data_IF_302995729078
#
_entry.id   IF_302995729078
#
_cell.length_a   1.000
_cell.length_b   1.000
_cell.length_c   1.000
_cell.angle_alpha   90.00
_cell.angle_beta   90.00
_cell.angle_gamma   90.00
#
_symmetry.space_group_name_H-M   'P 1'
#
loop_
_entity.id
_entity.type
_entity.pdbx_description
1 polymer ?
#
# COMPACT_ATOMS: atom_id res chain seq x y z
N UNK A 1 -12.45 7.17 27.29
CA UNK A 1 -12.11 7.30 26.01
C UNK A 1 -13.08 6.88 25.57
N UNK A 2 -14.07 7.34 24.77
CA UNK A 2 -15.02 7.61 23.92
C UNK A 2 -14.85 6.77 22.41
N UNK A 3 -14.33 5.33 22.32
CA UNK A 3 -13.99 4.99 21.04
C UNK A 3 -15.15 4.86 19.97
N UNK A 4 -14.62 5.65 18.73
CA UNK A 4 -15.36 5.91 17.41
C UNK A 4 -16.00 4.97 16.60
N UNK A 5 -17.21 5.05 17.09
CA UNK A 5 -17.95 4.19 16.34
C UNK A 5 -17.59 3.93 14.63
N UNK A 6 -17.24 3.29 14.29
CA UNK A 6 -17.42 3.04 12.89
C UNK A 6 -18.72 3.10 12.17
N UNK A 7 -18.79 4.40 11.23
CA UNK A 7 -20.33 4.19 10.01
C UNK A 7 -20.16 2.77 9.28
N UNK A 8 -20.85 2.22 9.99
CA UNK A 8 -21.33 1.21 8.13
C UNK A 8 -21.87 1.84 7.49
N UNK A 9 -21.48 1.54 5.50
CA UNK A 9 -22.07 2.26 4.35
C UNK A 9 -23.53 0.78 4.58
N UNK A 10 -24.62 1.90 4.27
CA UNK A 10 -25.70 1.32 3.52
C UNK A 10 -26.31 0.19 2.81
N UNK A 11 -24.71 -0.05 1.61
CA UNK A 11 -24.41 0.00 0.47
C UNK A 11 -23.89 -0.73 0.66
N UNK A 12 -24.56 -2.44 0.57
CA UNK A 12 -24.24 -3.90 0.41
C UNK A 12 -24.16 -4.14 -1.21
N UNK A 13 -23.02 -5.20 -1.49
CA UNK A 13 -23.70 -5.48 -2.91
C UNK A 13 -24.10 -6.84 -2.82
N UNK A 14 -24.26 -7.85 -4.16
CA UNK A 14 -25.49 -8.84 -4.05
C UNK A 14 -24.48 -9.97 -3.40
N UNK A 15 -23.50 -9.78 -3.24
CA UNK A 15 -22.69 -10.98 -2.29
C UNK A 15 -22.13 -10.54 -1.22
N UNK A 16 -23.11 -9.41 -0.05
CA UNK A 16 -22.63 -9.59 1.05
C UNK A 16 -21.64 -8.57 1.80
N UNK A 17 -21.14 -8.31 0.77
CA UNK A 17 -19.73 -7.10 0.88
C UNK A 17 -19.88 -5.73 1.08
N UNK A 18 -19.42 -5.13 1.73
CA UNK A 18 -19.58 -3.42 1.48
C UNK A 18 -19.31 -2.99 0.38
N UNK A 19 -20.23 -2.14 -0.30
CA UNK A 19 -19.78 -1.43 -1.55
C UNK A 19 -18.47 -1.02 -1.41
N UNK A 20 -17.33 -1.25 -2.32
CA UNK A 20 -16.18 -0.54 -2.20
C UNK A 20 -16.26 0.44 -2.91
N UNK A 21 -16.43 1.76 -2.57
CA UNK A 21 -16.35 3.43 -3.30
C UNK A 21 -14.76 2.80 -3.91
N UNK A 22 -14.64 3.66 -5.29
CA UNK A 22 -13.08 4.17 -5.22
C UNK A 22 -12.25 4.50 -4.75
N UNK A 23 -13.11 5.52 -4.05
CA UNK A 23 -12.26 6.19 -2.71
C UNK A 23 -11.28 5.32 -1.77
N UNK A 24 -12.57 4.12 -1.22
CA UNK A 24 -12.09 3.50 0.06
C UNK A 24 -11.56 2.24 -0.69
N UNK A 25 -10.93 1.86 -2.17
CA UNK A 25 -10.21 1.18 -2.59
C UNK A 25 -8.69 1.67 -2.47
N UNK A 26 -9.08 3.02 -2.85
CA UNK A 26 -7.77 3.47 -3.37
C UNK A 26 -6.80 3.90 -2.39
N UNK A 27 -7.92 4.61 -0.84
CA UNK A 27 -7.68 4.23 0.44
C UNK A 27 -6.54 3.23 0.76
N UNK A 28 -7.40 2.27 0.86
CA UNK A 28 -7.17 0.91 1.64
C UNK A 28 -5.91 0.34 0.63
N UNK A 29 -5.87 0.29 -0.71
CA UNK A 29 -4.76 0.00 -1.40
C UNK A 29 -3.20 0.51 -0.67
N UNK A 30 -3.55 2.14 -0.96
CA UNK A 30 -2.52 3.20 -0.73
C UNK A 30 -1.80 2.84 1.07
N UNK A 31 -2.59 2.18 1.89
CA UNK A 31 -2.26 2.08 3.09
C UNK A 31 -1.55 0.31 3.15
N UNK A 32 -2.40 -0.43 2.36
CA UNK A 32 -1.77 -2.12 2.70
C UNK A 32 -0.32 -1.43 1.77
N UNK A 33 -0.22 -1.19 0.87
CA UNK A 33 1.57 -0.67 0.15
C UNK A 33 2.63 -0.03 1.01
N UNK A 34 2.13 1.02 1.80
CA UNK A 34 2.55 1.40 2.83
C UNK A 34 3.34 0.45 4.13
N UNK A 35 2.48 -0.47 4.01
CA UNK A 35 2.59 -1.82 5.28
C UNK A 35 3.15 -2.71 4.94
N UNK A 36 2.76 -3.16 3.67
CA UNK A 36 4.10 -4.35 2.47
C UNK A 36 5.43 -3.57 2.65
N UNK A 37 5.33 -2.52 2.57
CA UNK A 37 7.13 -1.89 1.82
C UNK A 37 7.79 -1.51 3.37
N UNK A 38 6.79 -1.53 4.40
CA UNK A 38 7.54 -1.53 5.98
C UNK A 38 7.94 -3.15 5.94
N UNK A 39 7.15 -3.93 5.92
CA UNK A 39 7.65 -5.46 6.24
C UNK A 39 8.54 -5.78 5.11
N UNK A 40 8.53 -5.59 3.91
CA UNK A 40 9.74 -5.89 3.17
C UNK A 40 11.21 -5.32 3.26
N UNK A 41 11.21 -3.71 3.85
CA UNK A 41 12.07 -3.48 4.22
C UNK A 41 12.52 -3.99 5.68
N UNK A 42 11.54 -4.51 6.23
CA UNK A 42 12.06 -5.22 7.98
C UNK A 42 12.51 -6.67 7.37
N UNK A 43 12.21 -7.48 6.64
CA UNK A 43 12.42 -8.44 5.98
C UNK A 43 13.45 -8.64 5.00
N UNK A 44 13.43 -8.27 4.15
CA UNK A 44 14.38 -8.12 2.92
C UNK A 44 15.56 -7.25 2.86
N UNK A 45 15.01 -5.63 3.93
CA UNK A 45 16.25 -5.04 3.53
C UNK A 45 16.30 -4.08 2.68
N UNK A 46 15.08 -4.18 1.77
CA UNK A 46 15.15 -3.64 0.37
C UNK A 46 13.52 -3.54 -0.10
N UNK A 47 13.15 -2.61 -0.77
CA UNK A 47 12.04 -2.73 -1.56
C UNK A 47 12.11 -2.17 -3.16
N UNK A 48 11.51 -3.06 -4.09
CA UNK A 48 11.66 -2.67 -5.26
C UNK A 48 11.21 -1.47 -5.57
N UNK A 49 11.18 -0.36 -6.75
CA UNK A 49 10.28 0.83 -6.68
C UNK A 49 10.21 1.12 -8.07
N UNK A 50 9.68 2.11 -8.66
CA UNK A 50 10.05 3.04 -10.08
C UNK A 50 10.47 4.42 -9.50
N UNK A 51 11.93 4.77 -10.34
CA UNK A 51 12.29 6.48 -9.83
C UNK A 51 13.09 6.42 -10.84
N UNK A 52 12.88 7.74 -11.72
CA UNK A 52 13.24 8.72 -12.50
C UNK A 52 13.44 7.62 -14.08
N UNK A 53 12.17 6.50 -14.20
CA UNK A 53 12.25 5.82 -15.23
C UNK A 53 13.15 4.36 -15.16
N UNK A 54 13.82 4.26 -13.98
CA UNK A 54 14.22 3.14 -13.64
C UNK A 54 13.64 2.24 -12.73
N UNK A 55 13.37 0.79 -12.86
CA UNK A 55 13.59 -0.07 -11.89
C UNK A 55 14.50 0.33 -10.64
N UNK A 56 14.65 0.01 -9.31
CA UNK A 56 15.46 0.27 -8.11
C UNK A 56 15.17 -0.59 -7.53
N UNK A 57 15.95 -1.04 -6.72
CA UNK A 57 15.83 -1.48 -5.58
C UNK A 57 16.26 -0.14 -4.41
N UNK A 58 15.23 -0.06 -3.66
CA UNK A 58 15.95 0.80 -1.85
C UNK A 58 15.99 0.77 -0.91
N UNK A 59 16.79 0.80 -0.69
CA UNK A 59 17.52 -0.34 0.97
C UNK A 59 17.05 0.95 2.12
N UNK A 60 17.31 0.84 3.39
CA UNK A 60 16.58 1.24 4.52
C UNK A 60 18.07 2.43 4.36
N UNK A 61 18.82 2.22 4.74
CA UNK A 61 20.15 3.46 4.40
C UNK A 61 19.86 4.47 3.61
N UNK A 62 19.09 4.32 2.53
CA UNK A 62 18.75 5.06 1.28
C UNK A 62 19.56 5.19 0.17
N UNK A 63 20.51 4.22 0.24
CA UNK A 63 21.04 3.47 -1.04
C UNK A 63 19.94 3.18 -2.39
N UNK A 64 20.48 3.15 -3.35
CA UNK A 64 19.81 2.48 -4.40
C UNK A 64 20.92 2.16 -5.58
N UNK A 65 20.11 0.84 -5.63
CA UNK A 65 20.68 0.08 -7.03
C UNK A 65 19.51 -0.35 -7.97
N UNK A 66 20.23 0.15 -9.35
CA UNK A 66 19.53 0.40 -10.25
C UNK A 66 19.12 -1.08 -11.16
N UNK A 67 18.05 -1.17 -11.45
CA UNK A 67 17.77 -2.85 -11.94
C UNK A 67 17.67 -2.67 -13.62
N UNK A 68 16.75 -2.08 -14.25
CA UNK A 68 16.11 -2.09 -15.33
C UNK A 68 15.94 -0.66 -15.84
N UNK A 69 15.72 -0.08 -16.66
CA UNK A 69 15.28 1.39 -17.59
C UNK A 69 14.12 0.85 -18.19
N UNK A 70 12.93 1.51 -17.59
CA UNK A 70 11.35 1.46 -18.38
C UNK A 70 11.38 2.01 -19.78
#
# INVERSE_FOLDING_TARGET
MLGKKRKTSNHVTSDGYSYLTKRLLVSKAKSAGVTASQDAMGLMGFVVTVKDGWVVKQYADGNTEQLQKI
#
